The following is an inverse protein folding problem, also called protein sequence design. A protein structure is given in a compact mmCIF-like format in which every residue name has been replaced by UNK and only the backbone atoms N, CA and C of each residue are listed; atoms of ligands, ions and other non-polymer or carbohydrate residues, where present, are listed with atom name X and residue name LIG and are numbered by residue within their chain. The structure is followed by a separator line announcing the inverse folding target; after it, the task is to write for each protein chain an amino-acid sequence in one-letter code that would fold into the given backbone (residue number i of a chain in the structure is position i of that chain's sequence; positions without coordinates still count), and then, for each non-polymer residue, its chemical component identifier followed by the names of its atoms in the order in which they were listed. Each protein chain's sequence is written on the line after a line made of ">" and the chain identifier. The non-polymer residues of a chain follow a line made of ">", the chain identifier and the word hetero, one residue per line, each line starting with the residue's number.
data_IF_594238552234
#
_entry.id   IF_594238552234
#
_cell.length_a   1.000
_cell.length_b   1.000
_cell.length_c   1.000
_cell.angle_alpha   90.00
_cell.angle_beta   90.00
_cell.angle_gamma   90.00
#
_symmetry.space_group_name_H-M   'P 1'
#
loop_
_entity.id
_entity.type
_entity.pdbx_description
1 polymer ?
#
# COMPACT_ATOMS: atom_id res chain seq x y z
N UNK A 1 -30.90 56.35 -5.38
CA UNK A 1 -31.65 55.16 -5.54
C UNK A 1 -31.06 54.50 -4.41
N UNK A 2 -30.10 54.56 -3.13
CA UNK A 2 -30.04 53.82 -2.80
C UNK A 2 -30.44 53.96 -0.89
N UNK A 3 -31.60 55.01 -0.97
CA UNK A 3 -32.34 55.41 0.05
C UNK A 3 -33.76 54.29 0.64
N UNK A 4 -34.44 54.68 -0.84
CA UNK A 4 -35.80 53.82 -0.81
C UNK A 4 -35.63 52.37 -0.11
N UNK A 5 -34.64 51.61 -0.93
CA UNK A 5 -34.28 50.64 -0.05
C UNK A 5 -33.80 50.25 1.47
N UNK A 6 -33.27 51.12 1.78
CA UNK A 6 -33.39 51.36 3.44
C UNK A 6 -34.70 51.73 4.21
N UNK A 7 -35.46 52.53 3.61
CA UNK A 7 -37.25 52.44 4.23
C UNK A 7 -37.89 51.26 4.47
N UNK A 8 -38.00 50.29 2.87
CA UNK A 8 -38.28 49.13 2.47
C UNK A 8 -37.78 47.81 3.67
N UNK A 9 -36.22 48.18 4.04
CA UNK A 9 -35.88 46.86 4.90
C UNK A 9 -36.62 47.07 6.13
N UNK A 10 -36.28 48.45 6.71
CA UNK A 10 -36.81 48.60 8.38
C UNK A 10 -38.67 48.59 8.13
N UNK A 11 -39.19 48.87 7.63
CA UNK A 11 -40.55 48.35 7.54
C UNK A 11 -40.73 46.98 7.45
N UNK A 12 -39.92 46.02 6.64
CA UNK A 12 -40.15 44.28 6.62
C UNK A 12 -39.83 43.85 7.84
N UNK A 13 -38.33 44.13 8.29
CA UNK A 13 -38.31 43.56 9.92
C UNK A 13 -39.02 43.84 10.72
N UNK A 14 -40.00 45.02 10.70
CA UNK A 14 -40.66 45.50 11.76
C UNK A 14 -41.96 44.52 11.43
N UNK A 15 -42.29 44.01 10.64
CA UNK A 15 -43.20 43.27 10.42
C UNK A 15 -43.02 42.23 10.50
N UNK A 16 -41.81 41.41 10.62
CA UNK A 16 -41.27 40.22 10.72
C UNK A 16 -41.32 40.07 12.59
N UNK A 17 -40.78 40.96 13.12
CA UNK A 17 -40.56 41.35 14.30
C UNK A 17 -41.84 41.16 15.19
N UNK A 18 -42.95 41.63 14.49
CA UNK A 18 -44.76 41.87 15.00
C UNK A 18 -44.65 40.08 15.08
N UNK A 19 -43.92 39.17 14.02
CA UNK A 19 -44.66 37.99 13.90
C UNK A 19 -44.13 36.98 15.08
N UNK A 20 -43.01 37.32 15.52
CA UNK A 20 -42.69 36.02 16.64
C UNK A 20 -43.04 36.30 18.31
N UNK A 21 -42.97 34.89 18.85
CA UNK A 21 -43.46 34.75 20.26
C UNK A 21 -42.97 35.26 21.26
N UNK A 22 -42.93 35.68 22.24
CA UNK A 22 -41.81 36.52 23.24
C UNK A 22 -40.80 35.42 23.64
N UNK A 23 -40.40 34.12 23.77
CA UNK A 23 -39.63 33.11 23.68
C UNK A 23 -38.28 33.64 22.63
N UNK A 24 -39.13 33.96 21.22
CA UNK A 24 -37.95 34.07 19.98
C UNK A 24 -37.56 35.67 20.08
N UNK A 25 -38.67 36.22 20.60
CA UNK A 25 -37.69 37.70 20.88
C UNK A 25 -36.87 37.95 22.39
N UNK A 26 -37.16 37.05 23.23
CA UNK A 26 -36.07 37.03 24.18
C UNK A 26 -34.38 36.68 23.83
N UNK A 27 -34.88 35.67 22.74
CA UNK A 27 -33.88 34.81 22.26
C UNK A 27 -32.85 35.61 21.41
N UNK A 28 -33.92 36.85 20.10
CA UNK A 28 -33.15 37.46 19.65
C UNK A 28 -32.46 38.78 20.47
N UNK A 29 -33.04 39.44 21.18
CA UNK A 29 -32.66 40.40 22.20
C UNK A 29 -31.33 39.70 22.57
N UNK A 30 -31.01 38.83 23.59
CA UNK A 30 -29.70 37.77 23.70
C UNK A 30 -28.72 38.26 22.80
N UNK A 31 -29.21 37.70 21.67
CA UNK A 31 -28.01 37.63 20.22
C UNK A 31 -27.54 39.05 20.05
N UNK A 32 -28.61 40.06 19.67
CA UNK A 32 -28.15 41.52 19.69
C UNK A 32 -27.95 41.64 20.99
N UNK A 33 -27.48 41.69 21.65
CA UNK A 33 -27.04 41.69 23.25
C UNK A 33 -25.68 41.23 23.42
N UNK A 34 -25.06 40.37 22.48
CA UNK A 34 -24.22 39.73 22.42
C UNK A 34 -23.14 40.36 21.33
N UNK A 35 -23.78 40.18 19.84
CA UNK A 35 -23.17 41.05 18.74
C UNK A 35 -23.18 42.37 19.20
N UNK A 36 -23.60 42.97 20.04
CA UNK A 36 -23.21 44.44 20.47
C UNK A 36 -22.64 44.53 21.53
N UNK A 37 -22.05 43.29 22.33
CA UNK A 37 -21.09 43.45 23.18
C UNK A 37 -19.54 42.73 22.53
N UNK A 38 -19.98 42.11 21.32
CA UNK A 38 -18.33 41.81 20.73
C UNK A 38 -18.12 43.27 20.07
N UNK A 39 -18.74 43.66 19.42
CA UNK A 39 -18.66 45.15 18.49
C UNK A 39 -17.65 46.55 19.41
N UNK A 40 -18.69 46.14 20.69
CA UNK A 40 -17.85 47.06 21.60
C UNK A 40 -16.32 46.71 21.94
N UNK A 41 -16.08 45.82 22.31
CA UNK A 41 -14.44 45.16 22.72
C UNK A 41 -13.68 45.29 21.25
N UNK A 42 -14.88 45.20 20.35
CA UNK A 42 -13.60 45.70 18.90
C UNK A 42 -13.51 46.88 18.72
N UNK A 43 -14.70 47.82 19.16
CA UNK A 43 -13.99 49.58 18.79
C UNK A 43 -13.35 49.67 20.19
N UNK A 44 -13.38 49.38 21.10
CA UNK A 44 -12.36 49.80 22.22
C UNK A 44 -10.86 49.39 21.94
N UNK A 45 -10.85 48.41 21.30
CA UNK A 45 -9.76 47.72 21.00
C UNK A 45 -8.69 47.81 20.03
N UNK A 46 -9.83 48.98 18.82
CA UNK A 46 -9.25 49.93 17.57
C UNK A 46 -9.25 51.19 18.40
N UNK A 47 -9.79 51.67 19.33
CA UNK A 47 -9.25 52.33 20.02
C UNK A 47 -8.36 52.63 20.59
N UNK A 48 -8.15 51.89 21.41
CA UNK A 48 -6.73 51.50 22.21
C UNK A 48 -5.38 51.45 21.41
N UNK A 49 -5.63 50.79 19.93
CA UNK A 49 -4.53 51.00 19.40
C UNK A 49 -4.28 52.41 18.59
N UNK A 50 -5.00 53.20 18.66
CA UNK A 50 -5.54 54.57 17.39
C UNK A 50 -4.83 55.67 18.76
N UNK A 51 -5.19 55.34 19.85
CA UNK A 51 -4.42 56.39 20.96
C UNK A 51 -3.03 55.86 21.17
N UNK A 52 -2.81 55.20 21.12
CA UNK A 52 -0.53 54.86 21.02
C UNK A 52 -0.50 54.97 19.75
N UNK A 53 -1.17 54.94 18.50
CA UNK A 53 -0.52 55.65 17.25
C UNK A 53 -0.57 57.08 17.38
N UNK A 54 -1.33 57.74 17.63
CA UNK A 54 -1.49 59.40 17.68
C UNK A 54 -0.04 59.25 18.17
N UNK A 55 0.52 60.51 17.75
CA UNK A 55 1.64 61.26 18.01
C UNK A 55 1.20 62.36 19.25
N UNK A 56 1.72 62.23 20.54
CA UNK A 56 1.85 62.49 21.71
C UNK A 56 2.40 63.88 21.48
N UNK A 57 2.89 64.06 20.33
CA UNK A 57 3.87 65.60 19.89
C UNK A 57 3.13 66.70 19.69
N UNK A 58 1.29 66.93 19.23
CA UNK A 58 0.80 67.99 19.14
C UNK A 58 -0.40 68.79 20.07
N UNK A 59 -0.40 67.99 21.31
CA UNK A 59 -1.37 69.00 22.33
C UNK A 59 -0.63 69.43 23.89
N UNK A 60 0.85 69.66 23.76
CA UNK A 60 1.67 69.77 24.32
C UNK A 60 1.92 70.84 24.53
N UNK A 61 2.08 71.73 23.33
CA UNK A 61 2.77 73.27 23.29
C UNK A 61 1.97 74.10 22.89
N UNK A 62 0.84 74.19 24.30
CA UNK A 62 0.26 75.39 24.66
C UNK A 62 0.56 76.55 25.80
N UNK A 63 1.78 76.41 26.19
CA UNK A 63 2.56 77.52 27.69
C UNK A 63 3.36 77.86 26.98
N UNK A 64 3.49 79.29 26.82
CA UNK A 64 5.01 79.76 26.51
C UNK A 64 5.41 79.89 28.10
N UNK A 65 6.82 79.67 27.86
CA UNK A 65 7.89 80.24 29.20
C UNK A 65 9.65 79.81 28.53
N UNK A 66 10.07 80.22 27.91
CA UNK A 66 10.82 81.49 28.25
C UNK A 66 12.16 80.42 28.73
N UNK A 67 13.30 80.81 28.06
CA UNK A 67 15.02 80.24 28.31
C UNK A 67 15.96 78.71 28.43
N UNK A 68 16.77 79.05 27.41
CA UNK A 68 17.81 77.85 27.55
C UNK A 68 18.24 77.47 26.34
N UNK A 69 18.89 77.25 25.41
CA UNK A 69 20.31 77.34 24.60
C UNK A 69 20.63 75.87 24.96
N UNK A 70 20.83 75.55 23.75
CA UNK A 70 22.76 74.88 23.27
C UNK A 70 22.53 73.84 22.27
N UNK A 71 22.88 74.26 20.89
CA UNK A 71 24.06 73.64 20.22
C UNK A 71 23.64 71.96 20.19
N UNK A 72 23.87 71.52 18.64
CA UNK A 72 24.37 71.97 17.39
C UNK A 72 24.26 70.40 16.63
N UNK A 73 24.06 71.07 14.95
CA UNK A 73 25.04 69.76 14.59
C UNK A 73 24.26 68.90 13.61
N UNK A 74 24.27 69.34 12.54
CA UNK A 74 23.60 67.98 11.51
C UNK A 74 22.95 68.91 10.26
N UNK A 75 23.45 68.99 9.46
CA UNK A 75 22.81 69.58 8.40
C UNK A 75 22.90 68.55 7.21
N UNK A 76 21.84 68.52 6.35
CA UNK A 76 21.44 68.07 5.38
C UNK A 76 20.60 68.44 4.37
N UNK A 77 20.24 69.26 3.54
CA UNK A 77 19.22 69.50 2.58
C UNK A 77 18.63 68.88 1.72
N UNK A 78 17.26 68.16 1.53
CA UNK A 78 16.38 68.07 0.35
C UNK A 78 15.28 68.61 0.15
N UNK A 79 15.17 69.35 -0.77
CA UNK A 79 14.12 70.46 -1.51
C UNK A 79 12.75 69.47 -1.16
N UNK A 80 11.93 70.73 -0.42
CA UNK A 80 10.64 70.93 -0.16
C UNK A 80 10.18 70.38 -2.27
N UNK A 81 9.50 69.73 -2.42
CA UNK A 81 8.33 69.53 -3.41
C UNK A 81 6.79 69.45 -3.14
N UNK A 82 5.96 70.76 -2.79
CA UNK A 82 4.76 71.01 -2.20
C UNK A 82 3.92 70.03 -3.65
N UNK A 83 3.05 69.05 -3.43
CA UNK A 83 2.51 68.40 -4.41
C UNK A 83 1.08 68.55 -3.99
N UNK A 84 0.00 68.97 -3.91
CA UNK A 84 -1.36 69.04 -3.97
C UNK A 84 -2.05 67.97 -2.82
N UNK A 85 -3.00 68.90 -1.81
CA UNK A 85 -4.30 69.02 -1.31
C UNK A 85 -5.37 68.01 -2.73
N UNK A 86 -6.02 66.73 -2.98
CA UNK A 86 -6.75 66.18 -3.50
C UNK A 86 -7.05 64.82 -3.65
N UNK A 87 -7.52 64.23 -2.80
CA UNK A 87 -8.76 63.05 -2.98
C UNK A 87 -9.22 63.19 -1.57
N UNK A 88 -10.62 62.82 -1.59
CA UNK A 88 -11.38 62.79 -0.84
C UNK A 88 -11.38 61.72 0.32
N UNK A 89 -10.88 61.78 1.61
CA UNK A 89 -10.72 60.76 2.19
C UNK A 89 -10.86 59.65 2.69
N UNK A 90 -10.87 58.70 1.30
CA UNK A 90 -11.28 57.06 1.47
C UNK A 90 -10.27 56.13 2.50
N UNK A 91 -10.99 57.05 3.51
CA UNK A 91 -10.68 55.49 4.96
C UNK A 91 -10.42 54.06 4.08
N UNK A 92 -9.50 53.95 3.93
CA UNK A 92 -8.89 52.39 3.57
C UNK A 92 -9.15 52.16 5.00
N UNK A 93 -9.94 51.66 4.82
CA UNK A 93 -10.72 50.03 6.40
C UNK A 93 -9.50 49.26 6.26
N UNK A 94 -8.98 49.07 7.67
CA UNK A 94 -7.94 47.85 7.97
C UNK A 94 -8.44 46.48 7.08
N UNK A 95 -7.53 45.77 6.49
CA UNK A 95 -7.68 44.96 5.94
C UNK A 95 -8.23 43.53 6.77
N UNK A 96 -8.50 42.52 6.57
CA UNK A 96 -8.84 41.98 7.44
C UNK A 96 -7.47 41.07 8.35
N UNK A 97 -6.71 40.68 7.47
CA UNK A 97 -5.37 40.70 7.87
C UNK A 97 -4.92 41.52 9.18
N UNK A 98 -4.75 42.29 8.68
CA UNK A 98 -4.22 44.08 9.63
C UNK A 98 -5.48 43.72 11.05
N UNK A 99 -6.52 43.70 10.62
CA UNK A 99 -7.62 43.81 11.93
C UNK A 99 -6.96 42.53 12.84
N UNK A 100 -7.06 41.45 12.28
CA UNK A 100 -6.36 40.20 12.88
C UNK A 100 -5.21 40.26 13.41
N UNK A 101 -4.18 40.61 12.89
CA UNK A 101 -2.73 40.95 13.31
C UNK A 101 -2.81 42.16 14.96
N UNK A 102 -3.79 42.56 14.47
CA UNK A 102 -3.88 43.78 15.48
C UNK A 102 -4.85 43.02 17.03
N UNK A 103 -5.92 42.22 16.45
CA UNK A 103 -5.96 41.49 17.59
C UNK A 103 -5.63 40.76 18.19
N UNK A 104 -4.81 40.06 17.78
CA UNK A 104 -3.65 39.29 18.01
C UNK A 104 -2.50 40.08 19.19
N UNK A 105 -2.21 41.23 18.30
CA UNK A 105 -1.73 41.80 19.35
C UNK A 105 -2.08 42.15 20.70
N UNK A 106 -3.39 43.22 20.92
CA UNK A 106 -3.83 43.24 21.63
C UNK A 106 -4.17 42.18 22.78
N UNK A 107 -4.42 40.93 22.25
CA UNK A 107 -4.89 39.76 23.04
C UNK A 107 -3.09 39.38 23.42
N UNK A 108 -1.98 39.58 23.36
CA UNK A 108 -1.07 38.96 23.78
C UNK A 108 -0.15 40.11 24.77
N UNK A 109 -0.87 41.39 24.25
CA UNK A 109 -0.49 42.63 25.53
C UNK A 109 -1.70 42.40 26.55
N UNK A 110 -2.94 42.15 26.78
CA UNK A 110 -3.68 41.94 27.86
C UNK A 110 -3.44 40.37 28.76
N UNK A 111 -2.72 39.49 27.77
CA UNK A 111 -2.88 38.40 28.32
C UNK A 111 -1.36 38.89 29.23
N UNK A 112 -0.23 39.48 28.82
CA UNK A 112 1.03 39.85 30.21
C UNK A 112 0.49 41.27 30.99
N UNK A 113 -0.37 41.99 30.59
CA UNK A 113 -0.90 42.84 31.47
C UNK A 113 -1.34 41.80 32.75
N UNK A 114 -2.35 41.34 32.65
CA UNK A 114 -3.30 39.67 33.19
C UNK A 114 -2.02 39.62 34.41
N UNK A 115 -0.74 39.16 33.62
CA UNK A 115 0.73 38.06 34.12
C UNK A 115 0.83 39.14 35.14
N UNK A 116 1.22 40.23 34.64
CA UNK A 116 1.60 41.11 35.03
C UNK A 116 1.02 41.98 36.86
N UNK A 117 -0.28 41.51 36.09
CA UNK A 117 -1.02 41.94 37.39
C UNK A 117 -1.32 41.06 38.34
N UNK A 118 -1.13 39.93 38.27
CA UNK A 118 -1.17 38.60 38.82
C UNK A 118 0.02 38.66 39.54
N UNK A 119 0.84 38.54 39.33
CA UNK A 119 2.50 38.44 39.86
C UNK A 119 2.82 39.69 40.33
N UNK A 120 2.31 40.93 40.89
CA UNK A 120 2.11 41.93 41.50
C UNK A 120 1.40 41.60 42.57
N UNK A 121 -0.04 41.52 42.16
CA UNK A 121 -0.85 40.64 43.44
C UNK A 121 -0.41 39.97 44.50
N UNK A 122 0.31 39.00 43.76
CA UNK A 122 0.99 37.78 44.49
C UNK A 122 1.66 38.38 45.59
N UNK A 123 2.57 39.40 44.84
CA UNK A 123 3.59 39.95 45.80
C UNK A 123 3.53 40.87 47.01
N UNK A 124 2.80 41.26 46.61
CA UNK A 124 1.33 42.31 47.90
C UNK A 124 0.83 40.97 48.96
N UNK A 125 -0.19 40.14 48.26
CA UNK A 125 -0.40 39.12 49.00
C UNK A 125 0.73 38.58 49.96
N UNK A 126 1.58 37.96 49.69
CA UNK A 126 2.60 37.09 50.16
C UNK A 126 3.12 38.44 51.68
N UNK A 127 3.37 39.85 50.98
CA UNK A 127 3.81 41.07 52.12
C UNK A 127 3.21 41.13 53.20
N UNK A 128 1.58 41.06 52.63
CA UNK A 128 0.32 41.50 53.72
C UNK A 128 0.53 39.79 54.53
N UNK A 129 0.65 38.39 54.20
CA UNK A 129 1.11 37.65 55.13
C UNK A 129 2.16 38.22 55.64
N UNK A 130 3.28 38.03 55.40
CA UNK A 130 4.48 38.35 56.39
C UNK A 130 4.50 39.15 57.23
N UNK A 131 3.49 40.38 56.92
CA UNK A 131 3.70 41.32 58.06
C UNK A 131 2.41 40.78 58.93
N UNK A 132 1.18 40.43 58.47
CA UNK A 132 0.18 39.53 59.51
C UNK A 132 1.19 38.75 60.61
N UNK A 133 1.98 37.78 60.11
CA UNK A 133 2.93 36.66 60.72
C UNK A 133 3.75 37.68 61.84
N UNK A 134 4.40 38.56 61.13
CA UNK A 134 5.54 39.13 61.98
C UNK A 134 4.56 39.47 63.35
N UNK A 135 3.27 40.49 63.16
CA UNK A 135 2.77 40.91 64.04
C UNK A 135 2.23 40.39 64.85
N UNK A 136 1.61 39.01 64.71
CA UNK A 136 1.15 37.74 65.76
C UNK A 136 2.10 37.62 66.31
N UNK A 137 3.94 37.55 65.94
CA UNK A 137 4.80 36.79 66.71
C UNK A 137 5.08 38.18 67.98
N UNK A 138 5.23 39.42 67.50
CA UNK A 138 5.31 40.39 68.22
C UNK A 138 3.97 40.89 69.12
N UNK A 139 3.19 40.27 68.97
CA UNK A 139 1.91 40.57 69.69
C UNK A 139 2.16 39.37 71.20
N UNK A 140 2.30 38.37 70.53
CA UNK A 140 2.72 37.03 71.61
C UNK A 140 3.98 37.27 72.94
N UNK A 141 4.81 37.94 71.88
CA UNK A 141 6.01 38.29 72.59
C UNK A 141 5.99 39.60 73.45
N UNK A 142 4.97 40.13 73.30
CA UNK A 142 4.63 41.31 74.09
C UNK A 142 3.71 41.42 75.00
N UNK A 143 2.71 40.31 74.99
CA UNK A 143 1.71 40.07 75.96
C UNK A 143 2.87 38.92 76.94
N UNK A 144 3.49 37.99 76.56
CA UNK A 144 4.48 37.10 77.39
C UNK A 144 5.23 37.72 78.15
N UNK A 145 5.84 39.34 77.75
CA UNK A 145 6.88 40.39 78.12
C UNK A 145 6.37 40.88 79.59
N UNK A 146 4.68 41.29 79.21
CA UNK A 146 3.62 42.18 80.04
C UNK A 146 3.08 41.34 80.99
N UNK A 147 3.04 40.12 81.13
CA UNK A 147 3.14 39.01 82.18
C UNK A 147 4.13 38.52 82.90
N UNK A 148 5.66 38.32 82.27
CA UNK A 148 6.47 38.08 83.29
C UNK A 148 6.72 39.46 83.88
N UNK A 149 6.89 40.53 83.83
CA UNK A 149 6.85 42.10 84.31
C UNK A 149 5.87 42.26 85.73
N UNK A 150 4.34 41.67 84.74
CA UNK A 150 3.92 41.87 86.40
C UNK A 150 3.92 41.09 87.23
N UNK A 151 4.37 39.52 87.17
CA UNK A 151 4.34 38.69 88.03
C UNK A 151 5.93 38.60 88.75
N UNK A 152 7.34 39.06 87.66
CA UNK A 152 8.69 38.99 88.48
C UNK A 152 8.95 40.43 89.03
N UNK A 153 8.03 41.63 88.55
CA UNK A 153 8.60 42.70 89.28
C UNK A 153 7.40 43.33 89.82
N UNK A 154 6.09 43.73 89.88
CA UNK A 154 5.01 44.51 90.08
C UNK A 154 4.34 43.52 91.46
N UNK A 155 4.33 42.38 91.28
CA UNK A 155 3.96 41.33 91.94
C UNK A 155 4.96 41.33 92.94
N UNK A 156 6.02 41.10 93.30
CA UNK A 156 7.47 40.93 93.82
C UNK A 156 7.71 42.53 94.73
N UNK A 157 7.85 43.25 94.16
CA UNK A 157 7.71 44.90 95.00
C UNK A 157 6.69 45.02 95.63
N UNK A 158 5.21 44.99 95.32
CA UNK A 158 4.29 44.89 96.53
C UNK A 158 4.06 43.97 97.16
N UNK A 159 4.77 43.09 97.34
CA UNK A 159 4.92 42.13 98.60
C UNK A 159 5.98 42.82 99.99
N UNK A 160 7.25 43.81 98.73
CA UNK A 160 8.50 43.76 99.95
C UNK A 160 8.44 45.52 100.10
N UNK A 161 8.25 45.82 101.34
CA UNK A 161 8.05 47.49 101.70
C UNK A 161 9.67 47.72 101.75
N UNK A 162 10.04 48.42 100.50
CA UNK A 162 11.80 49.62 100.58
C UNK A 162 11.70 49.54 98.63
N UNK A 163 12.46 50.87 99.05
CA UNK A 163 12.61 51.95 97.74
C UNK A 163 13.69 51.42 96.96
N UNK A 164 14.52 50.96 97.75
CA UNK A 164 16.22 50.33 97.24
C UNK A 164 16.21 48.77 96.62
N UNK A 165 14.89 48.08 97.37
CA UNK A 165 14.99 46.99 96.47
C UNK A 165 14.02 46.70 95.35
N UNK A 166 13.00 47.84 95.28
CA UNK A 166 12.56 47.55 94.50
C UNK A 166 13.23 48.04 93.29
N UNK A 167 14.13 49.41 92.88
CA UNK A 167 14.94 49.97 91.72
C UNK A 167 16.26 49.09 91.84
N UNK A 168 16.69 48.43 92.65
CA UNK A 168 17.50 47.58 92.16
C UNK A 168 16.82 45.84 91.48
N UNK A 169 15.62 45.29 91.66
CA UNK A 169 14.99 44.54 90.79
C UNK A 169 14.83 44.82 89.50
N UNK A 170 14.05 45.95 89.39
CA UNK A 170 13.95 46.67 87.46
C UNK A 170 15.30 46.79 87.26
N UNK A 171 16.44 47.27 87.65
CA UNK A 171 17.59 47.43 87.35
C UNK A 171 18.03 46.00 87.02
N UNK A 172 17.82 45.12 87.49
CA UNK A 172 18.30 43.44 87.61
C UNK A 172 17.38 43.07 86.16
N UNK A 173 16.31 43.16 85.72
CA UNK A 173 15.17 43.11 84.96
C UNK A 173 16.11 43.70 83.73
N UNK A 174 16.01 44.96 83.58
CA UNK A 174 16.48 45.86 82.90
C UNK A 174 17.72 45.27 82.08
N UNK A 175 18.84 44.55 82.95
CA UNK A 175 20.35 44.22 82.31
C UNK A 175 19.91 42.76 81.87
N UNK A 176 18.99 41.70 82.77
CA UNK A 176 18.91 40.97 82.02
C UNK A 176 17.75 40.81 80.48
N UNK A 177 17.19 41.91 80.47
CA UNK A 177 16.50 41.92 79.03
C UNK A 177 17.23 42.27 77.94
N UNK A 178 18.46 42.97 78.66
CA UNK A 178 19.04 43.44 77.51
C UNK A 178 20.07 42.38 77.02
N UNK A 179 20.39 41.41 77.71
CA UNK A 179 21.42 40.81 77.60
C UNK A 179 20.65 39.43 76.59
N UNK A 180 19.11 39.40 77.03
CA UNK A 180 18.40 38.33 76.22
C UNK A 180 18.50 38.65 74.75
N UNK A 181 18.53 39.95 74.47
CA UNK A 181 18.32 41.19 73.25
C UNK A 181 19.17 40.95 72.55
N UNK A 182 20.65 41.23 73.29
CA UNK A 182 22.24 40.59 72.52
C UNK A 182 22.20 39.65 71.94
N UNK A 183 21.96 38.49 72.77
CA UNK A 183 21.87 37.03 72.68
C UNK A 183 21.15 36.84 71.03
N UNK A 184 19.44 37.43 71.02
CA UNK A 184 18.72 37.08 69.84
C UNK A 184 19.17 37.37 68.71
N UNK A 185 19.73 39.38 68.83
CA UNK A 185 20.60 39.83 68.14
C UNK A 185 21.83 38.83 67.01
N UNK A 186 22.74 38.22 68.19
CA UNK A 186 23.49 37.42 67.48
C UNK A 186 23.24 36.24 66.84
N UNK A 187 22.03 35.09 67.06
CA UNK A 187 21.36 34.69 66.88
C UNK A 187 20.92 34.85 65.77
N UNK A 188 19.93 36.27 65.21
CA UNK A 188 19.34 37.04 63.80
C UNK A 188 20.86 36.81 62.99
N UNK A 189 21.44 37.45 63.55
CA UNK A 189 22.58 37.76 62.49
C UNK A 189 23.99 36.41 62.12
N UNK A 190 23.64 35.08 62.73
CA UNK A 190 23.86 34.59 62.26
C UNK A 190 23.27 33.29 61.11
N UNK A 191 21.89 33.47 61.25
CA UNK A 191 21.07 33.10 60.69
C UNK A 191 20.77 33.84 59.31
N UNK A 192 21.10 34.93 59.34
CA UNK A 192 21.29 36.24 57.84
C UNK A 192 22.39 35.38 56.77
N UNK A 193 23.66 35.30 57.64
CA UNK A 193 24.68 34.60 57.36
C UNK A 193 24.35 33.85 56.51
N UNK A 194 24.19 32.84 57.29
CA UNK A 194 23.66 31.27 56.71
C UNK A 194 22.53 31.12 55.37
N UNK A 195 21.19 31.89 55.61
CA UNK A 195 20.83 32.43 54.55
C UNK A 195 21.46 32.90 53.41
N UNK A 196 22.26 34.02 53.23
CA UNK A 196 22.97 34.83 52.22
C UNK A 196 23.92 33.58 51.38
N UNK A 197 24.61 32.74 52.48
CA UNK A 197 25.33 31.69 51.62
C UNK A 197 24.22 30.85 51.01
N UNK A 198 23.12 30.01 51.33
CA UNK A 198 21.93 29.60 50.80
C UNK A 198 21.63 30.23 49.71
N UNK A 199 21.45 31.22 49.48
CA UNK A 199 20.67 31.91 48.85
C UNK A 199 22.06 32.44 47.58
N UNK A 200 23.23 32.45 47.73
CA UNK A 200 24.09 31.99 46.65
C UNK A 200 24.70 30.99 46.23
N UNK A 201 24.29 29.94 47.10
CA UNK A 201 24.45 28.95 46.28
C UNK A 201 23.04 28.25 45.13
N UNK A 202 22.12 28.55 45.74
CA UNK A 202 21.01 28.22 45.15
C UNK A 202 20.93 29.45 43.61
N UNK A 203 21.33 30.21 43.53
CA UNK A 203 21.64 31.21 42.94
C UNK A 203 22.72 30.85 41.59
N UNK A 204 24.05 29.82 42.00
CA UNK A 204 24.56 29.75 41.09
C UNK A 204 24.54 28.43 40.68
N UNK A 205 23.38 27.42 41.75
CA UNK A 205 22.73 26.20 40.97
C UNK A 205 21.82 26.63 39.38
N UNK A 206 20.79 27.88 39.97
CA UNK A 206 19.85 28.21 38.61
C UNK A 206 20.77 28.90 38.11
N UNK A 207 21.90 29.19 37.70
CA UNK A 207 23.18 29.79 36.90
C UNK A 207 23.48 28.46 36.03
N UNK A 208 23.95 27.59 37.04
CA UNK A 208 24.30 26.44 36.30
C UNK A 208 23.36 25.69 35.17
N UNK A 209 22.34 25.41 35.63
CA UNK A 209 21.25 24.88 35.06
C UNK A 209 20.88 25.87 34.06
N UNK A 210 20.65 26.90 33.91
CA UNK A 210 20.69 27.69 32.67
C UNK A 210 21.74 27.72 31.69
N UNK A 211 23.13 27.79 32.31
CA UNK A 211 24.08 27.38 31.27
C UNK A 211 24.05 26.06 30.57
N UNK A 212 23.29 24.79 31.51
CA UNK A 212 23.10 23.71 30.90
C UNK A 212 22.15 23.45 29.72
N UNK A 213 20.77 24.58 30.05
CA UNK A 213 20.07 24.70 29.27
C UNK A 213 20.20 25.55 27.63
N UNK A 214 21.29 26.35 28.20
CA UNK A 214 22.42 27.03 26.79
C UNK A 214 22.99 25.90 26.32
N UNK A 215 23.37 24.67 26.12
CA UNK A 215 23.44 23.50 25.53
C UNK A 215 22.56 22.83 24.51
N UNK A 216 21.36 23.19 24.68
CA UNK A 216 20.64 22.76 23.91
C UNK A 216 19.60 23.98 23.49
N UNK A 217 20.33 24.70 22.55
CA UNK A 217 19.86 25.72 21.82
C UNK A 217 18.93 25.53 21.07
N UNK A 218 17.98 26.72 20.89
CA UNK A 218 16.60 26.49 20.08
C UNK A 218 17.08 26.12 18.43
N UNK A 219 17.84 26.59 18.51
CA UNK A 219 19.01 26.32 17.25
C UNK A 219 18.92 24.74 16.56
N UNK A 220 18.94 23.88 17.43
CA UNK A 220 19.81 23.02 17.65
C UNK A 220 18.33 21.83 17.24
N UNK A 221 17.29 22.11 18.45
CA UNK A 221 16.37 21.67 18.17
C UNK A 221 15.47 21.94 16.79
N UNK A 222 15.74 23.00 15.81
CA UNK A 222 15.38 23.12 15.00
C UNK A 222 15.85 22.83 13.88
N UNK A 223 17.64 22.13 13.91
CA UNK A 223 18.33 21.19 12.87
C UNK A 223 17.53 19.84 12.93
N UNK A 224 17.50 19.43 14.61
CA UNK A 224 16.95 18.05 14.73
C UNK A 224 15.42 18.12 13.54
N UNK A 225 14.70 18.87 13.74
CA UNK A 225 13.19 18.87 13.52
C UNK A 225 13.71 18.94 11.92
N UNK A 226 14.68 19.47 11.38
CA UNK A 226 14.86 20.10 9.67
C UNK A 226 15.57 18.25 9.25
N UNK A 227 16.08 18.04 10.33
CA UNK A 227 17.31 16.65 9.62
C UNK A 227 15.82 15.47 10.00
N UNK A 228 15.14 15.33 10.88
CA UNK A 228 14.07 14.22 11.09
C UNK A 228 13.10 14.68 9.41
N UNK A 229 12.34 16.02 9.24
CA UNK A 229 12.15 15.92 8.38
C UNK A 229 12.71 15.70 6.91
N UNK A 230 14.04 15.81 6.40
CA UNK A 230 14.22 15.27 5.32
C UNK A 230 14.70 13.58 5.23
N UNK A 231 14.87 12.82 6.62
CA UNK A 231 14.78 11.66 6.52
C UNK A 231 13.65 11.15 6.28
N UNK A 232 12.31 11.38 6.78
CA UNK A 232 11.08 11.07 6.36
C UNK A 232 10.96 11.00 4.68
N UNK A 233 11.55 12.25 4.24
CA UNK A 233 11.39 12.40 3.14
C UNK A 233 12.04 11.67 1.87
N UNK A 234 13.19 11.26 2.53
CA UNK A 234 14.00 10.30 2.02
C UNK A 234 13.73 8.81 2.31
N UNK A 235 12.94 8.54 3.36
CA UNK A 235 12.13 7.30 3.31
C UNK A 235 11.08 7.44 2.73
N UNK A 236 10.19 8.25 2.43
CA UNK A 236 9.08 8.13 1.39
C UNK A 236 9.51 7.82 -0.03
N UNK A 237 10.63 9.09 -0.30
CA UNK A 237 11.10 8.44 -1.75
C UNK A 237 11.62 7.06 -2.25
N UNK A 238 12.49 6.26 -1.40
CA UNK A 238 13.12 5.18 -0.83
C UNK A 238 11.51 4.08 -0.96
N UNK A 239 10.31 4.13 -0.53
CA UNK A 239 8.93 3.35 -0.31
C UNK A 239 8.68 3.38 -1.41
N UNK A 240 8.35 4.63 -2.41
CA UNK A 240 7.81 4.54 -3.66
C UNK A 240 9.05 4.47 -4.66
N UNK A 241 10.52 4.25 -4.66
CA UNK A 241 10.87 3.61 -5.55
C UNK A 241 10.69 1.83 -5.55
N UNK A 242 10.89 1.40 -4.28
CA UNK A 242 10.16 0.07 -3.63
C UNK A 242 8.78 -0.38 -4.21
N UNK A 243 7.72 0.48 -4.45
CA UNK A 243 6.78 0.09 -4.94
C UNK A 243 6.60 0.08 -6.18
N UNK A 244 7.43 1.19 -7.23
CA UNK A 244 7.53 0.84 -8.66
C UNK A 244 8.40 -0.26 -8.67
N UNK A 245 9.25 -0.27 -8.15
CA UNK A 245 9.82 -1.52 -8.84
C UNK A 245 9.16 -3.11 -8.07
N UNK A 246 8.51 -3.52 -7.46
CA UNK A 246 7.54 -4.58 -7.12
C UNK A 246 6.52 -4.25 -7.98
N UNK A 247 6.02 -3.51 -8.29
CA UNK A 247 5.16 -3.57 -9.62
C UNK A 247 5.55 -3.97 -10.96
N UNK A 248 7.04 -3.28 -11.31
CA UNK A 248 7.41 -3.87 -12.60
C UNK A 248 7.65 -5.00 -12.49
N UNK A 249 8.66 -6.32 -11.19
CA UNK A 249 9.25 -7.07 -11.38
C UNK A 249 7.88 -8.25 -11.20
N UNK A 250 6.31 -7.37 -10.46
CA UNK A 250 5.32 -8.52 -10.65
C UNK A 250 5.10 -8.26 -12.39
N UNK A 251 4.95 -7.64 -12.83
CA UNK A 251 4.68 -7.25 -14.29
C UNK A 251 5.67 -8.27 -15.21
N UNK A 252 6.96 -7.89 -14.85
CA UNK A 252 7.95 -9.38 -15.77
C UNK A 252 8.01 -10.44 -15.42
N UNK A 253 7.35 -10.99 -14.22
CA UNK A 253 6.82 -12.42 -14.22
C UNK A 253 5.70 -12.46 -14.21
N UNK A 254 4.90 -12.20 -14.75
CA UNK A 254 3.92 -12.08 -15.27
C UNK A 254 4.10 -12.30 -17.06
N UNK A 255 5.05 -11.66 -17.37
CA UNK A 255 5.77 -11.31 -18.93
C UNK A 255 6.25 -13.15 -19.53
N UNK A 256 7.27 -13.50 -18.45
CA UNK A 256 8.13 -14.16 -18.14
C UNK A 256 7.07 -15.57 -18.40
N UNK A 257 6.22 -15.72 -17.00
CA UNK A 257 5.08 -16.71 -16.78
C UNK A 257 4.23 -16.89 -18.21
N UNK A 258 3.91 -15.82 -18.84
CA UNK A 258 3.16 -15.96 -20.55
C UNK A 258 4.32 -16.97 -21.02
N UNK A 259 5.39 -16.34 -21.49
CA UNK A 259 6.24 -17.16 -22.20
C UNK A 259 6.66 -18.28 -22.01
N UNK A 260 6.68 -18.78 -20.87
CA UNK A 260 6.95 -20.17 -20.06
C UNK A 260 6.00 -20.99 -20.62
N UNK A 261 4.91 -20.59 -20.59
CA UNK A 261 3.74 -21.03 -21.42
C UNK A 261 3.48 -21.40 -22.78
N UNK A 262 3.72 -20.41 -23.55
CA UNK A 262 4.28 -20.66 -25.09
C UNK A 262 5.15 -21.48 -25.24
N UNK A 263 6.37 -21.58 -24.66
CA UNK A 263 7.45 -22.51 -24.76
C UNK A 263 7.06 -23.53 -24.98
N UNK A 264 6.31 -23.97 -23.20
CA UNK A 264 6.34 -25.84 -22.83
C UNK A 264 4.73 -26.26 -23.82
N UNK A 265 3.70 -25.05 -24.51
CA UNK A 265 2.76 -25.60 -25.29
C UNK A 265 3.69 -26.13 -26.71
N UNK A 266 4.75 -24.75 -27.64
CA UNK A 266 5.43 -25.40 -28.58
C UNK A 266 6.32 -26.46 -28.70
N UNK A 267 7.29 -26.71 -27.44
CA UNK A 267 7.94 -27.74 -27.24
C UNK A 267 6.84 -29.07 -27.37
N UNK A 268 5.79 -28.96 -26.36
CA UNK A 268 4.53 -30.71 -26.09
C UNK A 268 4.06 -30.80 -27.69
N UNK A 269 3.73 -29.46 -28.98
CA UNK A 269 3.48 -29.49 -30.12
C UNK A 269 4.44 -29.96 -31.25
N UNK A 270 5.48 -29.93 -30.73
CA UNK A 270 7.22 -30.06 -31.64
C UNK A 270 6.94 -31.99 -31.29
N UNK A 271 6.95 -31.98 -30.07
CA UNK A 271 7.08 -33.46 -29.68
C UNK A 271 5.99 -34.52 -30.23
N UNK A 272 4.91 -34.17 -30.19
CA UNK A 272 4.14 -34.71 -30.78
C UNK A 272 3.96 -34.84 -32.82
N UNK A 273 4.31 -33.85 -33.09
CA UNK A 273 4.53 -33.60 -34.78
C UNK A 273 5.69 -34.30 -34.90
N UNK A 274 6.54 -34.84 -34.38
CA UNK A 274 7.87 -35.73 -34.58
C UNK A 274 7.40 -36.77 -34.03
N UNK A 275 6.24 -37.52 -32.96
CA UNK A 275 5.72 -38.39 -33.14
C UNK A 275 5.23 -39.23 -34.37
N UNK A 276 4.63 -37.92 -34.84
CA UNK A 276 3.32 -37.72 -35.65
C UNK A 276 4.11 -38.35 -36.99
N UNK A 277 5.70 -37.55 -37.65
CA UNK A 277 6.10 -37.24 -38.66
C UNK A 277 6.92 -38.80 -38.73
N UNK A 278 6.94 -39.69 -37.42
CA UNK A 278 7.98 -41.05 -37.28
C UNK A 278 7.02 -42.06 -37.44
N UNK A 279 5.46 -41.73 -37.18
CA UNK A 279 4.55 -42.75 -37.28
C UNK A 279 3.94 -42.90 -39.02
N UNK A 280 3.97 -41.53 -39.61
CA UNK A 280 3.93 -41.38 -40.88
C UNK A 280 4.70 -42.27 -41.82
N UNK A 281 5.92 -42.10 -41.37
CA UNK A 281 7.47 -42.53 -42.00
C UNK A 281 7.47 -44.01 -42.05
N UNK A 282 6.81 -44.78 -40.77
CA UNK A 282 6.96 -46.05 -40.75
C UNK A 282 5.51 -47.21 -41.82
N UNK A 283 4.50 -46.48 -41.55
CA UNK A 283 3.35 -46.22 -42.59
C UNK A 283 3.91 -45.79 -44.28
N UNK A 284 4.34 -45.13 -44.75
CA UNK A 284 5.41 -44.94 -45.87
C UNK A 284 5.77 -45.81 -46.12
N UNK A 285 7.10 -46.50 -45.55
CA UNK A 285 7.87 -47.89 -45.82
C UNK A 285 7.43 -48.97 -45.88
N UNK A 286 5.78 -48.97 -44.95
CA UNK A 286 5.06 -50.53 -45.01
C UNK A 286 4.48 -50.37 -46.45
N UNK A 287 3.72 -48.69 -46.89
CA UNK A 287 3.33 -48.49 -48.16
C UNK A 287 3.98 -48.90 -49.30
N UNK A 288 5.08 -48.30 -49.56
CA UNK A 288 6.26 -48.52 -50.29
C UNK A 288 6.75 -50.06 -50.81
N UNK A 289 6.72 -50.84 -49.76
CA UNK A 289 7.09 -52.70 -49.58
C UNK A 289 5.66 -52.84 -50.63
N UNK A 290 4.72 -52.76 -49.88
CA UNK A 290 3.54 -53.47 -50.64
C UNK A 290 3.27 -52.81 -52.20
N UNK A 291 3.71 -51.95 -52.02
CA UNK A 291 3.46 -50.96 -53.82
C UNK A 291 4.47 -52.35 -54.97
N UNK A 292 5.69 -52.60 -53.95
CA UNK A 292 6.84 -53.08 -55.16
C UNK A 292 5.56 -54.82 -55.36
N UNK A 293 5.65 -55.25 -54.37
CA UNK A 293 4.51 -56.42 -54.16
C UNK A 293 4.12 -55.93 -55.23
N UNK A 294 2.86 -55.76 -54.90
CA UNK A 294 1.70 -55.23 -56.07
C UNK A 294 2.44 -55.19 -57.11
N UNK A 295 3.42 -54.41 -57.64
CA UNK A 295 3.40 -54.14 -58.99
C UNK A 295 4.29 -55.79 -59.48
N UNK A 296 5.06 -56.63 -58.76
CA UNK A 296 5.48 -57.80 -59.20
C UNK A 296 4.34 -58.40 -59.52
N UNK A 297 3.32 -58.65 -58.63
CA UNK A 297 2.02 -59.71 -58.97
C UNK A 297 1.27 -59.07 -60.59
N UNK A 298 0.92 -57.79 -60.69
CA UNK A 298 0.70 -56.87 -61.57
C UNK A 298 1.78 -57.71 -62.54
N UNK A 299 3.09 -57.59 -62.38
CA UNK A 299 3.75 -57.97 -63.62
C UNK A 299 3.60 -59.47 -64.25
N UNK A 300 3.42 -60.15 -63.10
CA UNK A 300 3.47 -61.26 -63.25
C UNK A 300 1.82 -62.02 -64.50
N UNK A 301 0.56 -61.31 -63.67
CA UNK A 301 -0.68 -61.15 -63.95
C UNK A 301 -0.28 -60.91 -65.70
N UNK A 302 -0.24 -59.65 -65.79
CA UNK A 302 0.27 -59.46 -67.31
C UNK A 302 0.84 -60.55 -68.37
N UNK A 303 1.91 -60.75 -67.98
CA UNK A 303 3.00 -61.58 -68.12
C UNK A 303 1.77 -63.22 -68.92
N UNK A 304 1.11 -63.56 -67.61
CA UNK A 304 0.04 -64.78 -67.55
C UNK A 304 -0.63 -63.80 -69.00
N UNK A 305 -1.76 -62.83 -68.73
CA UNK A 305 -2.14 -62.32 -69.66
C UNK A 305 -2.27 -62.45 -71.25
N UNK A 306 -0.81 -61.65 -71.36
CA UNK A 306 -0.43 -61.69 -72.53
C UNK A 306 -0.49 -63.47 -73.44
N UNK A 307 0.15 -64.03 -72.74
CA UNK A 307 0.47 -65.72 -72.61
C UNK A 307 -1.23 -66.13 -73.46
N UNK A 308 -2.05 -65.67 -72.40
CA UNK A 308 -3.98 -66.39 -72.73
C UNK A 308 -4.25 -65.69 -74.23
N UNK A 309 -3.85 -64.24 -73.89
CA UNK A 309 -4.17 -63.86 -75.28
C UNK A 309 -3.68 -64.19 -76.53
N UNK A 310 -2.43 -64.36 -76.47
CA UNK A 310 -1.51 -65.14 -77.68
C UNK A 310 -2.40 -66.78 -78.42
N UNK A 311 -2.63 -67.29 -77.08
CA UNK A 311 -2.78 -68.74 -76.93
C UNK A 311 -4.42 -68.43 -77.71
N UNK A 312 -5.16 -67.67 -77.37
CA UNK A 312 -6.71 -67.17 -77.55
C UNK A 312 -6.47 -66.82 -79.55
N UNK A 313 -5.48 -66.14 -79.71
CA UNK A 313 -4.84 -65.72 -81.33
C UNK A 313 -4.71 -66.56 -81.92
N UNK A 314 -3.62 -67.31 -81.31
CA UNK A 314 -3.02 -68.90 -82.03
C UNK A 314 -4.15 -70.06 -82.44
N UNK A 315 -5.28 -69.83 -81.42
CA UNK A 315 -6.35 -71.05 -81.91
C UNK A 315 -7.15 -70.65 -82.93
N UNK A 316 -7.29 -71.51 -83.92
CA UNK A 316 -8.25 -71.62 -84.99
C UNK A 316 -9.00 -72.85 -84.52
N UNK A 317 -10.21 -72.59 -84.81
CA UNK A 317 -11.25 -73.57 -85.02
C UNK A 317 -10.72 -74.28 -86.05
N UNK A 318 -10.81 -75.92 -86.38
CA UNK A 318 -10.55 -76.54 -87.73
C UNK A 318 -11.99 -76.20 -88.37
N UNK A 319 -11.56 -76.54 -89.51
CA UNK A 319 -13.51 -76.76 -90.27
C UNK A 319 -13.73 -77.71 -89.82
N UNK A 320 -15.04 -77.58 -89.92
CA UNK A 320 -16.01 -78.81 -89.17
C UNK A 320 -16.23 -79.65 -90.45
N UNK A 321 -15.82 -79.71 -91.05
CA UNK A 321 -15.19 -80.82 -92.60
C UNK A 321 -14.35 -81.62 -92.52
N UNK A 322 -13.22 -80.58 -92.03
CA UNK A 322 -11.48 -81.64 -91.58
C UNK A 322 -11.61 -82.19 -90.11
N UNK A 323 -12.84 -81.59 -88.97
CA UNK A 323 -13.22 -82.67 -87.96
C UNK A 323 -13.83 -83.94 -87.72
N UNK A 324 -14.80 -83.90 -89.00
CA UNK A 324 -15.83 -84.88 -89.12
C UNK A 324 -15.14 -85.63 -89.83
N UNK A 325 -14.21 -85.23 -90.81
CA UNK A 325 -13.33 -86.07 -92.24
C UNK A 325 -12.50 -87.13 -90.72
N UNK A 326 -11.79 -86.56 -89.68
CA UNK A 326 -10.55 -87.10 -89.10
C UNK A 326 -11.46 -88.05 -87.67
N UNK A 327 -13.34 -87.39 -87.84
CA UNK A 327 -13.86 -88.46 -86.92
C UNK A 327 -14.04 -89.26 -87.60
N UNK A 328 -14.52 -89.64 -88.77
CA UNK A 328 -14.80 -90.67 -89.89
C UNK A 328 -13.77 -91.43 -89.88
N UNK A 329 -12.73 -91.24 -90.12
CA UNK A 329 -11.43 -91.51 -90.39
C UNK A 329 -11.18 -92.85 -88.79
N UNK A 330 -11.24 -91.99 -87.72
CA UNK A 330 -11.60 -92.78 -86.61
C UNK A 330 -12.77 -93.71 -86.81
N UNK A 331 -13.39 -93.78 -87.12
CA UNK A 331 -14.64 -94.34 -87.12
C UNK A 331 -13.90 -95.65 -87.87
N UNK A 332 -13.73 -95.72 -88.89
CA UNK A 332 -13.40 -96.35 -89.89
C UNK A 332 -12.53 -97.38 -89.58
N UNK A 333 -11.15 -96.65 -88.53
CA UNK A 333 -10.20 -97.30 -88.30
C UNK A 333 -10.86 -98.50 -87.32
N UNK A 334 -11.92 -97.83 -86.02
CA UNK A 334 -12.59 -98.23 -85.02
C UNK A 334 -13.36 -100.14 -85.59
N UNK A 335 -13.76 -99.37 -86.92
CA UNK A 335 -14.59 -101.01 -87.33
C UNK A 335 -13.44 -101.64 -87.89
N UNK A 336 -12.33 -101.07 -88.70
CA UNK A 336 -11.33 -102.13 -89.04
C UNK A 336 -10.81 -102.91 -87.83
N UNK A 337 -10.12 -102.21 -87.06
CA UNK A 337 -10.57 -103.28 -85.78
C UNK A 337 -11.36 -104.03 -85.26
N UNK A 338 -12.50 -103.88 -85.00
CA UNK A 338 -13.32 -105.05 -84.84
C UNK A 338 -13.62 -106.13 -85.88
N UNK A 339 -13.75 -105.72 -87.39
CA UNK A 339 -13.29 -106.56 -88.20
C UNK A 339 -12.51 -107.50 -88.12
N UNK A 340 -10.94 -107.03 -88.43
CA UNK A 340 -9.80 -107.82 -87.68
C UNK A 340 -9.77 -108.77 -86.38
N UNK A 341 -11.16 -107.98 -85.49
CA UNK A 341 -11.02 -109.25 -84.34
C UNK A 341 -11.69 -110.09 -84.63
N UNK A 342 -12.52 -109.47 -85.71
CA UNK A 342 -13.88 -110.84 -85.73
C UNK A 342 -12.90 -111.85 -86.94
N UNK A 343 -12.10 -111.56 -87.65
CA UNK A 343 -11.37 -112.27 -88.74
C UNK A 343 -10.27 -113.17 -87.99
N UNK A 344 -9.53 -113.23 -86.53
CA UNK A 344 -8.86 -113.60 -85.67
C UNK A 344 -9.74 -114.50 -85.09
N UNK A 345 -10.58 -114.10 -84.46
CA UNK A 345 -11.81 -115.26 -84.15
C UNK A 345 -12.40 -116.25 -84.80
N UNK A 346 -12.96 -116.02 -86.19
CA UNK A 346 -12.77 -117.32 -87.19
C UNK A 346 -11.99 -118.02 -87.35
N UNK A 347 -10.61 -117.36 -87.69
CA UNK A 347 -9.01 -118.25 -87.67
C UNK A 347 -8.76 -119.14 -86.61
N UNK A 348 -9.07 -118.59 -85.38
CA UNK A 348 -9.02 -119.17 -83.95
C UNK A 348 -9.83 -120.28 -84.18
N UNK A 349 -11.13 -119.95 -84.23
CA UNK A 349 -12.19 -121.05 -84.57
C UNK A 349 -12.07 -122.05 -85.47
N UNK A 350 -12.05 -121.82 -86.57
CA UNK A 350 -11.03 -122.44 -87.38
C UNK A 350 -9.95 -123.72 -87.53
N UNK A 351 -8.92 -122.70 -86.48
CA UNK A 351 -7.51 -123.49 -85.95
C UNK A 351 -8.31 -124.73 -84.67
N UNK A 352 -9.48 -124.15 -83.85
CA UNK A 352 -9.53 -125.02 -82.92
C UNK A 352 -10.63 -126.39 -83.75
N UNK A 353 -11.37 -126.08 -84.79
CA UNK A 353 -12.06 -127.23 -85.77
C UNK A 353 -11.14 -128.01 -86.66
N UNK A 354 -10.08 -127.49 -86.87
CA UNK A 354 -9.18 -128.35 -87.58
C UNK A 354 -8.06 -128.83 -86.38
N UNK A 355 -7.94 -128.41 -85.13
CA UNK A 355 -7.42 -129.08 -83.74
C UNK A 355 -8.66 -130.60 -83.64
N UNK A 356 -9.79 -130.36 -83.39
CA UNK A 356 -10.75 -131.41 -83.24
C UNK A 356 -10.97 -132.36 -84.30
N UNK A 357 -10.93 -131.91 -85.31
CA UNK A 357 -10.70 -133.02 -86.25
C UNK A 357 -9.52 -133.48 -86.69
N UNK A 358 -8.34 -133.34 -86.26
CA UNK A 358 -7.26 -134.05 -86.41
C UNK A 358 -7.25 -134.79 -84.89
N UNK A 359 -7.80 -134.53 -83.93
CA UNK A 359 -8.15 -135.46 -82.76
C UNK A 359 -8.56 -136.59 -83.13
N UNK A 360 -10.00 -136.55 -83.51
CA UNK A 360 -11.03 -137.99 -84.05
C UNK A 360 -10.18 -138.58 -84.81
N UNK A 361 -9.30 -137.80 -85.95
CA UNK A 361 -8.24 -138.70 -87.28
C UNK A 361 -7.30 -139.51 -86.13
N UNK A 362 -6.72 -139.19 -85.04
CA UNK A 362 -5.71 -139.57 -84.53
C UNK A 362 -6.28 -140.85 -83.50
N UNK A 363 -7.47 -140.36 -82.93
CA UNK A 363 -8.02 -141.38 -82.21
C UNK A 363 -8.93 -142.72 -83.25
N UNK A 364 -9.40 -142.61 -83.94
CA UNK A 364 -9.68 -143.55 -85.32
C UNK A 364 -8.27 -144.31 -85.84
N UNK A 365 -7.14 -143.65 -86.32
CA UNK A 365 -6.40 -144.44 -86.50
C UNK A 365 -5.87 -145.64 -85.68
N UNK A 366 -5.79 -145.03 -84.34
CA UNK A 366 -5.09 -145.96 -82.94
C UNK A 366 -5.97 -146.86 -82.64
N UNK A 367 -7.25 -147.19 -83.42
CA UNK A 367 -8.46 -147.71 -83.15
C UNK A 367 -8.41 -148.90 -83.93
N UNK A 368 -8.15 -148.84 -85.27
CA UNK A 368 -7.65 -149.87 -85.93
C UNK A 368 -6.89 -150.71 -85.95
N UNK A 369 -5.76 -150.67 -85.06
CA UNK A 369 -4.48 -151.79 -84.91
C UNK A 369 -5.00 -152.66 -83.85
N UNK A 370 -6.18 -153.02 -83.84
CA UNK A 370 -6.81 -154.07 -83.01
C UNK A 370 -7.80 -155.33 -83.00
N UNK A 371 -7.75 -155.51 -84.75
CA UNK A 371 -8.93 -156.59 -85.09
C UNK A 371 -8.66 -157.10 -86.49
N UNK A 372 -7.41 -157.77 -86.55
CA UNK A 372 -7.43 -158.75 -87.87
C UNK A 372 -8.01 -159.18 -88.63
N UNK A 373 -7.43 -160.37 -89.66
CA UNK A 373 -6.12 -160.84 -90.27
C UNK A 373 -6.04 -160.77 -91.47
N UNK A 374 -4.81 -161.87 -92.09
CA UNK A 374 -3.79 -162.42 -93.06
C UNK A 374 -4.47 -162.79 -94.37
N UNK A 375 -4.10 -162.58 -95.68
CA UNK A 375 -3.58 -162.88 -96.40
C UNK A 375 -3.53 -161.90 -97.55
N UNK A 376 -2.07 -162.01 -98.52
CA UNK A 376 -0.83 -162.66 -98.72
C UNK A 376 -0.88 -162.18 -100.42
N UNK A 377 0.19 -162.75 -100.50
CA UNK A 377 0.29 -162.36 -101.92
C UNK A 377 1.55 -161.58 -102.56
N UNK A 378 2.94 -161.97 -102.99
CA UNK A 378 3.90 -161.27 -103.86
C UNK A 378 4.34 -159.83 -103.20
#
# INVERSE_FOLDING_TARGET
>A
MADEDSESVRTAESQELAALHLPQLEALVQETSHALSILKVETEMFEKYYNKMEPKDLVSHLLPDIHGSSLDLGQTRTRRKSKSRAAADRFIGLTVEQKNDLAQRELDETKEEIQQTKGDSERIIQNYQAVMEEADIRWADIKKATCNFNKDIIQTISKKKGSVIASEKVLRYLEEKNHDRDAMKEKLRLKNDSLKVQKKKLQLQLKQKEEMGEALHEVDFQQLKIENAQFLEKIDERNQDLLQLKLTAGNTLQILNSYKRKLQNATAASARLMKDISQRKEVLEKMERETILVEEERAKAESVNKQLRQQLSDYRVPPVVKYVNQKMAICDLENNIKIWERKVEIAEMSLQSYRRAWNKVKVASNQLQLCLPLQGGQ
#
